data_IF_689075873470
#
_entry.id   IF_689075873470
#
_cell.length_a   1.000
_cell.length_b   1.000
_cell.length_c   1.000
_cell.angle_alpha   90.00
_cell.angle_beta   90.00
_cell.angle_gamma   90.00
#
_symmetry.space_group_name_H-M   'P 1'
#
loop_
_entity.id
_entity.type
_entity.pdbx_description
1 polymer ?
#
# COMPACT_ATOMS: atom_id res chain seq x y z
N UNK A 1 9.61 -0.54 -6.33
CA UNK A 1 9.04 0.29 -6.45
C UNK A 1 8.80 1.02 -8.25
N UNK A 2 10.26 0.93 -8.48
CA UNK A 2 10.18 1.97 -10.09
C UNK A 2 9.93 0.62 -10.88
N UNK A 3 10.23 -0.86 -10.75
CA UNK A 3 9.54 -1.79 -11.68
C UNK A 3 8.26 -2.34 -11.57
N UNK A 4 7.69 -1.86 -9.94
CA UNK A 4 6.09 -1.59 -9.99
C UNK A 4 5.49 -0.74 -11.04
N UNK A 5 5.89 0.36 -10.57
CA UNK A 5 5.41 1.87 -11.68
C UNK A 5 5.48 1.79 -13.16
N UNK A 6 6.34 0.79 -13.74
CA UNK A 6 6.59 0.49 -15.42
C UNK A 6 5.52 -0.50 -15.57
N UNK A 7 5.66 -1.52 -14.66
CA UNK A 7 4.28 -2.52 -14.52
C UNK A 7 2.95 -2.31 -14.69
N UNK A 8 2.91 -1.51 -13.70
CA UNK A 8 1.51 -0.08 -13.92
C UNK A 8 1.30 -0.03 -14.95
N UNK A 9 2.21 1.23 -15.37
CA UNK A 9 1.93 1.92 -16.74
C UNK A 9 1.80 0.56 -18.65
N UNK A 10 2.59 -0.43 -18.30
CA UNK A 10 2.15 -1.67 -18.92
C UNK A 10 0.97 -1.95 -19.05
N UNK A 11 -0.34 -1.81 -18.30
CA UNK A 11 -1.47 -2.14 -18.35
C UNK A 11 -2.44 -1.01 -17.76
N UNK A 12 -1.66 0.39 -18.45
CA UNK A 12 -2.64 1.33 -17.85
C UNK A 12 -2.84 1.92 -17.08
N UNK A 13 -1.53 2.17 -16.19
CA UNK A 13 -2.20 2.28 -14.32
C UNK A 13 -1.24 3.48 -14.22
N UNK A 14 -1.69 4.13 -13.58
CA UNK A 14 -0.18 5.15 -13.13
C UNK A 14 -0.25 5.23 -11.57
N UNK A 15 0.57 4.85 -10.89
CA UNK A 15 1.19 5.40 -9.63
C UNK A 15 1.41 6.70 -9.47
N UNK A 16 0.75 7.15 -8.46
CA UNK A 16 1.51 8.54 -8.07
C UNK A 16 1.67 8.77 -6.29
N UNK A 17 2.86 9.12 -6.09
CA UNK A 17 2.74 9.12 -4.81
C UNK A 17 3.58 10.32 -4.78
N UNK A 18 3.13 10.58 -3.27
CA UNK A 18 3.06 11.86 -2.69
C UNK A 18 3.68 11.94 -1.01
N UNK A 19 3.92 12.91 -0.86
CA UNK A 19 4.86 13.11 0.64
C UNK A 19 6.06 12.69 0.94
N UNK A 20 6.39 11.82 2.17
CA UNK A 20 7.45 11.79 2.55
C UNK A 20 7.45 9.67 2.63
N UNK A 21 8.63 9.34 2.32
CA UNK A 21 8.66 7.83 2.38
C UNK A 21 9.96 7.07 2.79
N UNK A 22 10.04 6.50 3.29
CA UNK A 22 11.71 5.50 3.99
C UNK A 22 12.69 5.20 2.92
N UNK A 23 13.52 5.23 3.32
CA UNK A 23 14.53 4.64 1.97
C UNK A 23 14.12 3.59 1.40
N UNK A 24 14.42 3.49 0.20
CA UNK A 24 14.29 2.62 -0.68
C UNK A 24 14.04 1.15 -0.50
N UNK A 25 15.48 0.98 0.10
CA UNK A 25 16.14 -0.40 0.44
C UNK A 25 16.04 -0.75 1.75
N UNK A 26 15.00 0.25 3.01
CA UNK A 26 14.38 -0.36 3.79
C UNK A 26 13.54 -1.23 3.91
N UNK A 27 13.09 -1.92 4.73
CA UNK A 27 12.32 -2.93 5.45
C UNK A 27 10.87 -2.56 5.13
N UNK A 28 10.52 -1.07 6.07
CA UNK A 28 9.23 -0.53 5.88
C UNK A 28 9.06 -0.02 4.11
N UNK A 29 10.11 0.33 3.31
CA UNK A 29 9.66 0.65 2.07
C UNK A 29 9.45 -0.59 1.14
N UNK A 30 9.80 -2.11 1.46
CA UNK A 30 9.67 -3.38 0.76
C UNK A 30 8.64 -3.33 1.41
N UNK A 31 7.97 -3.43 2.02
CA UNK A 31 6.04 -3.68 3.39
C UNK A 31 5.53 -2.85 2.15
N UNK A 32 5.66 -1.58 2.26
CA UNK A 32 4.65 0.02 1.49
C UNK A 32 4.88 -0.82 -0.48
N UNK A 33 5.86 -1.13 -0.67
CA UNK A 33 6.08 -1.79 -2.68
C UNK A 33 5.40 -2.92 -2.11
N UNK A 34 5.01 -4.17 -1.33
CA UNK A 34 4.31 -5.25 -1.18
C UNK A 34 2.49 -4.84 -1.00
N UNK A 35 2.27 -3.59 -0.36
CA UNK A 35 1.05 -2.97 -0.18
C UNK A 35 0.52 -2.49 -1.48
N UNK A 36 1.66 -1.56 -2.27
CA UNK A 36 1.30 -0.83 -3.56
C UNK A 36 0.76 -2.30 -4.45
N UNK A 37 1.72 -3.27 -4.62
CA UNK A 37 1.40 -4.59 -5.58
C UNK A 37 -0.40 -5.04 -5.21
N UNK A 38 -0.41 -5.41 -4.23
CA UNK A 38 -1.45 -5.93 -3.46
C UNK A 38 -3.08 -5.05 -3.77
N UNK A 39 -2.62 -3.45 -3.84
CA UNK A 39 -3.91 -2.47 -3.99
C UNK A 39 -3.94 -2.45 -5.85
N UNK A 40 -2.91 -2.67 -6.48
CA UNK A 40 -2.91 -2.53 -7.73
C UNK A 40 -3.58 -3.62 -8.73
N UNK A 41 -3.49 -5.29 -7.69
CA UNK A 41 -4.09 -6.14 -8.36
C UNK A 41 -5.45 -6.00 -8.03
N UNK A 42 -5.58 -5.59 -6.97
CA UNK A 42 -7.25 -4.97 -6.78
C UNK A 42 -7.89 -3.96 -7.68
N UNK A 43 -6.91 -3.23 -8.07
CA UNK A 43 -7.55 -2.32 -8.93
C UNK A 43 -8.10 -2.76 -9.92
N UNK A 44 -7.34 -3.96 -10.35
CA UNK A 44 -7.24 -4.44 -12.02
C UNK A 44 -8.79 -5.19 -11.72
N UNK A 45 -8.93 -6.33 -11.04
CA UNK A 45 -9.73 -7.00 -10.65
C UNK A 45 -11.39 -6.54 -10.12
N UNK A 46 -11.05 -5.68 -9.34
CA UNK A 46 -12.14 -4.63 -8.57
C UNK A 46 -12.64 -3.52 -8.91
N UNK A 47 -11.84 -2.67 -9.52
CA UNK A 47 -12.17 -1.74 -9.72
C UNK A 47 -11.80 -1.13 -10.99
N UNK A 48 -12.47 -0.64 -11.68
CA UNK A 48 -12.22 0.32 -13.18
C UNK A 48 -11.58 1.53 -13.62
N UNK A 49 -10.40 1.74 -12.54
CA UNK A 49 -9.75 2.43 -12.53
C UNK A 49 -8.13 2.61 -12.99
N UNK A 50 -7.73 3.95 -13.20
CA UNK A 50 -6.46 3.78 -13.92
C UNK A 50 -5.55 4.30 -13.29
N UNK A 51 -5.94 5.01 -11.89
CA UNK A 51 -4.91 5.34 -10.94
C UNK A 51 -4.43 5.05 -9.23
N UNK A 52 -3.40 4.71 -9.14
CA UNK A 52 -3.10 4.11 -8.10
C UNK A 52 -2.26 5.85 -7.16
N UNK A 53 -2.81 6.07 -6.20
CA UNK A 53 -2.17 6.98 -5.07
C UNK A 53 -2.00 6.93 -4.27
N UNK A 54 -0.66 6.74 -3.81
CA UNK A 54 0.17 6.61 -2.36
C UNK A 54 0.39 8.46 -1.97
N UNK A 55 0.06 8.19 -0.52
CA UNK A 55 0.08 9.16 0.11
C UNK A 55 1.08 8.86 1.56
N UNK A 56 2.30 9.46 1.68
CA UNK A 56 2.91 9.08 2.79
C UNK A 56 3.59 9.87 3.99
N UNK A 57 3.27 9.61 4.76
CA UNK A 57 3.22 10.68 6.08
C UNK A 57 4.64 10.52 6.86
N UNK A 58 5.44 10.78 7.28
CA UNK A 58 6.27 10.95 8.36
C UNK A 58 5.55 10.96 9.46
N UNK A 59 5.75 10.24 10.87
CA UNK A 59 4.88 10.17 11.78
C UNK A 59 5.49 9.91 12.99
N UNK A 60 5.21 10.95 14.58
CA UNK A 60 6.14 10.50 15.09
C UNK A 60 6.81 9.39 16.10
N UNK A 61 6.41 8.43 15.34
CA UNK A 61 7.07 6.76 16.02
C UNK A 61 7.34 5.79 14.93
N UNK A 62 7.19 6.40 13.41
CA UNK A 62 7.21 6.23 12.12
C UNK A 62 6.41 6.55 11.24
N UNK A 63 5.89 5.73 10.11
CA UNK A 63 5.23 5.94 9.19
C UNK A 63 3.99 5.48 8.62
N UNK A 64 3.21 6.38 8.14
CA UNK A 64 1.65 6.33 7.52
C UNK A 64 1.92 6.37 6.03
N UNK A 65 1.49 5.57 5.06
CA UNK A 65 0.78 5.67 4.02
C UNK A 65 -0.38 4.57 3.77
N UNK A 66 -0.85 5.99 2.84
CA UNK A 66 -2.41 5.33 2.08
C UNK A 66 -2.32 5.40 1.03
N UNK A 67 -3.23 4.11 0.90
CA UNK A 67 -3.13 3.70 -0.93
C UNK A 67 -4.83 4.26 -1.61
N UNK A 68 -5.05 4.78 -2.39
CA UNK A 68 -5.97 5.50 -2.91
C UNK A 68 -6.41 4.50 -4.41
N UNK A 69 -7.26 4.36 -4.86
CA UNK A 69 -7.24 3.71 -6.24
C UNK A 69 -8.82 5.36 -6.68
N UNK A 70 -8.91 5.71 -8.12
CA UNK A 70 -10.01 6.25 -8.53
C UNK A 70 -11.00 5.40 -9.35
N UNK A 71 -10.64 4.48 -9.02
CA UNK A 71 -12.12 3.40 -9.42
C UNK A 71 -13.03 3.41 -8.92
N UNK A 72 -14.31 2.66 -9.29
CA UNK A 72 -15.92 2.16 -8.39
C UNK A 72 -15.56 1.73 -7.07
N UNK A 73 -15.76 1.98 -5.81
CA UNK A 73 -16.08 1.08 -4.84
C UNK A 73 -16.35 -0.31 -5.62
N UNK A 74 -16.19 -1.43 -4.86
CA UNK A 74 -16.22 -2.79 -5.16
C UNK A 74 -17.60 -2.93 -4.22
N UNK A 75 -18.21 -3.82 -4.98
CA UNK A 75 -19.74 -4.25 -4.73
C UNK A 75 -20.09 -4.55 -3.38
N UNK A 76 -19.18 -5.28 -2.91
CA UNK A 76 -18.98 -5.76 -1.62
C UNK A 76 -17.86 -5.52 -0.85
N UNK A 77 -17.82 -5.59 0.42
CA UNK A 77 -16.17 -5.69 0.61
C UNK A 77 -14.96 -7.00 0.36
N UNK A 78 -13.92 -6.80 -0.16
CA UNK A 78 -13.03 -7.84 -1.05
C UNK A 78 -12.56 -8.18 0.49
N UNK A 79 -12.94 -9.58 0.23
CA UNK A 79 -12.30 -10.61 1.43
C UNK A 79 -10.71 -10.51 1.62
N UNK A 80 -10.19 -10.69 2.66
CA UNK A 80 -8.89 -10.80 3.05
C UNK A 80 -8.43 -12.03 2.72
N UNK A 81 -7.95 -12.67 1.74
CA UNK A 81 -7.56 -13.98 1.36
C UNK A 81 -6.38 -13.85 0.91
N UNK A 82 -5.01 -14.34 0.60
CA UNK A 82 -3.91 -14.62 -0.55
C UNK A 82 -3.40 -13.58 0.31
N UNK A 83 -2.77 -12.34 -0.97
CA UNK A 83 -2.24 -11.14 -0.84
C UNK A 83 -2.08 -10.31 0.24
N UNK A 84 -3.52 -9.92 0.43
CA UNK A 84 -4.40 -9.11 1.80
C UNK A 84 -3.90 -9.98 3.03
N UNK A 85 -4.12 -11.01 3.36
CA UNK A 85 -3.93 -11.73 4.57
C UNK A 85 -2.24 -11.82 4.86
N UNK A 86 -1.19 -12.39 3.76
CA UNK A 86 -0.29 -12.76 3.71
C UNK A 86 0.38 -11.13 4.17
N UNK A 87 -0.07 -9.82 3.85
CA UNK A 87 0.67 -8.37 3.56
C UNK A 87 0.14 -7.73 5.23
N UNK A 88 -1.34 -7.95 5.99
CA UNK A 88 -1.19 -7.69 6.83
C UNK A 88 -0.04 -8.56 8.12
N UNK A 89 -0.45 -10.01 7.82
CA UNK A 89 0.64 -10.77 8.62
C UNK A 89 2.71 -10.11 8.75
N UNK A 90 2.63 -9.62 7.67
CA UNK A 90 4.17 -9.16 7.68
C UNK A 90 3.88 -7.66 8.34
N UNK A 91 3.10 -6.66 8.38
CA UNK A 91 3.09 -5.50 8.61
C UNK A 91 2.32 -5.72 10.35
N UNK A 92 1.72 -6.44 10.65
CA UNK A 92 1.60 -7.33 11.82
C UNK A 92 3.07 -7.55 12.99
N UNK A 93 4.05 -8.48 12.15
CA UNK A 93 5.13 -9.18 12.54
C UNK A 93 6.23 -7.98 12.49
N UNK A 94 5.99 -6.83 11.52
CA UNK A 94 6.92 -5.22 11.92
C UNK A 94 6.54 -4.49 12.77
N UNK A 95 5.65 -5.00 13.64
CA UNK A 95 5.01 -3.94 14.46
C UNK A 95 3.74 -2.75 14.72
N UNK A 96 3.16 -2.46 13.22
CA UNK A 96 2.57 -1.52 12.28
C UNK A 96 0.94 -2.42 12.08
N UNK A 97 0.23 -1.52 11.99
CA UNK A 97 -1.14 -1.71 11.52
C UNK A 97 -1.56 -1.75 10.05
N UNK A 98 -2.53 -1.94 9.63
CA UNK A 98 -3.03 -2.15 8.50
C UNK A 98 -4.78 -2.25 8.54
N UNK A 99 -5.53 -0.70 8.20
CA UNK A 99 -6.90 -0.66 7.97
C UNK A 99 -7.61 -0.78 6.05
N UNK A 100 -8.59 -1.55 6.08
CA UNK A 100 -8.74 -1.83 4.92
C UNK A 100 -10.34 -0.88 4.78
N UNK A 101 -10.65 -0.06 3.98
CA UNK A 101 -11.57 0.65 3.97
C UNK A 101 -12.49 0.83 2.95
N UNK A 102 -13.49 0.38 2.48
CA UNK A 102 -14.43 -0.11 1.01
C UNK A 102 -15.57 1.12 0.62
N UNK A 103 -15.83 1.72 1.52
CA UNK A 103 -16.11 3.21 1.45
C UNK A 103 -15.70 4.48 1.79
N UNK A 104 -15.77 5.64 1.47
CA UNK A 104 -16.63 5.84 0.07
C UNK A 104 -15.86 4.99 -1.20
N UNK A 105 -14.49 5.02 -0.96
CA UNK A 105 -13.78 4.00 -1.81
C UNK A 105 -12.57 3.21 -1.07
N UNK A 106 -12.01 1.99 -2.05
CA UNK A 106 -11.70 1.50 -1.40
C UNK A 106 -9.95 2.42 -1.21
N UNK A 107 -9.62 2.30 0.17
CA UNK A 107 -8.52 2.75 0.84
C UNK A 107 -7.49 1.31 1.55
N UNK A 108 -6.18 1.44 1.69
CA UNK A 108 -5.72 0.95 2.33
C UNK A 108 -4.83 1.72 3.10
N UNK A 109 -4.29 1.71 4.53
CA UNK A 109 -3.83 2.68 5.49
C UNK A 109 -3.20 1.61 6.07
N UNK A 110 -1.76 1.59 5.74
CA UNK A 110 -0.66 1.27 6.75
C UNK A 110 -0.14 2.53 7.77
N UNK A 111 -0.01 1.89 9.06
CA UNK A 111 1.31 2.74 9.94
C UNK A 111 2.11 1.62 10.15
N UNK A 112 3.57 1.99 9.99
CA UNK A 112 4.45 1.25 10.61
C UNK A 112 5.45 1.68 11.74
N UNK A 113 5.87 1.37 12.39
CA UNK A 113 6.82 1.82 13.61
C UNK A 113 8.68 2.09 12.57
N UNK A 114 8.99 3.02 13.15
CA UNK A 114 10.50 3.27 12.50
C UNK A 114 11.35 1.95 12.57
N UNK A 115 11.86 1.60 12.13
CA UNK A 115 12.87 0.88 11.91
C UNK A 115 13.80 0.74 13.00
N UNK A 116 13.80 -0.07 13.90
CA UNK A 116 15.24 -0.28 15.21
C UNK A 116 16.40 -0.47 14.61
N UNK A 117 17.54 0.97 14.15
CA UNK A 117 18.98 0.61 13.72
C UNK A 117 19.58 -0.82 14.35
N UNK A 118 19.87 -1.40 13.33
CA UNK A 118 20.49 -2.78 13.94
C UNK A 118 21.82 -2.21 14.74
N UNK A 119 21.58 -2.66 16.02
CA UNK A 119 22.44 -2.28 17.20
C UNK A 119 23.68 -2.88 17.07
N UNK A 120 24.83 -2.42 16.91
CA UNK A 120 25.86 -2.20 16.68
C UNK A 120 26.74 -2.33 17.93
#
# INVERSE_FOLDING_TARGET
MEQLEQAALAIGVIIQKCGAFPKPESENAQLMAAAAHECLTNLVRHADGSRLEMQGYRTSDGWRVEYRNDGVPPASPIAEGGGLSSLRRRVEAAGGTMEIRHEPQFALILNLPEEKEACV
#
